data_IF_461639953954
#
_entry.id   IF_461639953954
#
_cell.length_a   1.000
_cell.length_b   1.000
_cell.length_c   1.000
_cell.angle_alpha   90.00
_cell.angle_beta   90.00
_cell.angle_gamma   90.00
#
_symmetry.space_group_name_H-M   'P 1'
#
loop_
_entity.id
_entity.type
_entity.pdbx_description
1 polymer ?
#
# COMPACT_ATOMS: atom_id res chain seq x y z
N UNK A 1 6.35 -23.94 -11.06
CA UNK A 1 6.89 -22.48 -10.90
C UNK A 1 6.29 -21.31 -10.54
N UNK A 2 5.12 -21.13 -9.54
CA UNK A 2 4.47 -20.04 -8.49
C UNK A 2 5.97 -20.53 -7.14
N UNK A 3 5.74 -21.84 -6.50
CA UNK A 3 6.63 -21.79 -5.44
C UNK A 3 7.80 -21.94 -5.48
N UNK A 4 8.22 -21.83 -6.68
CA UNK A 4 10.14 -21.65 -6.79
C UNK A 4 10.60 -19.96 -7.27
N UNK A 5 9.47 -19.53 -7.04
CA UNK A 5 9.30 -17.81 -7.95
C UNK A 5 9.34 -17.46 -6.40
N UNK A 6 8.59 -17.83 -5.69
CA UNK A 6 8.31 -17.19 -4.20
C UNK A 6 9.31 -17.48 -3.47
N UNK A 7 10.15 -18.98 -3.42
CA UNK A 7 11.02 -19.28 -2.44
C UNK A 7 12.56 -18.16 -2.62
N UNK A 8 12.81 -18.32 -4.26
CA UNK A 8 13.76 -17.04 -4.53
C UNK A 8 13.10 -15.69 -4.30
N UNK A 9 12.57 -15.13 -4.18
CA UNK A 9 12.10 -13.65 -3.78
C UNK A 9 12.14 -13.81 -2.07
N UNK A 10 11.09 -14.86 -1.44
CA UNK A 10 11.37 -14.59 -0.57
C UNK A 10 12.88 -15.14 0.19
N UNK A 11 13.75 -16.06 -0.22
CA UNK A 11 15.05 -16.18 -0.10
C UNK A 11 16.32 -14.45 -0.24
N UNK A 12 16.11 -14.04 -1.23
CA UNK A 12 16.11 -12.71 -1.62
C UNK A 12 15.60 -11.90 -0.70
N UNK A 13 14.88 -11.80 -0.27
CA UNK A 13 14.11 -10.82 0.46
C UNK A 13 15.31 -10.56 1.85
N UNK A 14 15.28 -9.35 2.06
CA UNK A 14 16.42 -9.19 3.02
C UNK A 14 15.74 -9.78 4.57
N UNK A 15 16.21 -10.32 5.38
CA UNK A 15 15.97 -10.72 6.82
C UNK A 15 15.54 -9.84 7.64
N UNK A 16 14.43 -9.75 8.41
CA UNK A 16 13.61 -9.00 9.16
C UNK A 16 14.62 -8.36 10.09
N UNK A 17 15.37 -7.36 10.87
CA UNK A 17 16.31 -6.69 11.95
C UNK A 17 15.53 -7.92 13.23
N UNK A 18 15.97 -8.26 14.00
CA UNK A 18 16.00 -8.95 14.80
C UNK A 18 15.11 -8.41 16.27
N UNK A 19 14.80 -7.08 15.92
CA UNK A 19 14.11 -5.98 16.65
C UNK A 19 12.28 -6.44 16.27
N UNK A 20 12.61 -6.20 14.73
CA UNK A 20 11.07 -6.09 13.78
C UNK A 20 10.49 -7.76 14.09
N UNK A 21 11.79 -8.89 14.08
CA UNK A 21 10.50 -10.02 14.37
C UNK A 21 10.67 -10.32 16.12
N UNK A 22 11.18 -9.83 16.79
CA UNK A 22 10.91 -9.75 18.60
C UNK A 22 9.30 -9.37 18.39
N UNK A 23 9.14 -7.83 17.93
CA UNK A 23 8.14 -7.21 17.91
C UNK A 23 6.94 -7.95 17.31
N UNK A 24 6.86 -8.25 16.48
CA UNK A 24 5.74 -9.46 15.52
C UNK A 24 5.58 -10.54 16.07
N UNK A 25 6.93 -11.42 16.65
CA UNK A 25 6.37 -12.36 17.28
C UNK A 25 5.93 -12.46 19.16
N UNK A 26 5.87 -11.38 19.69
CA UNK A 26 5.59 -10.72 20.20
C UNK A 26 3.93 -10.47 20.30
N UNK A 27 3.50 -9.37 19.46
CA UNK A 27 2.32 -9.00 19.58
C UNK A 27 1.48 -10.07 18.84
N UNK A 28 2.24 -11.05 17.72
CA UNK A 28 1.21 -12.33 17.22
C UNK A 28 0.89 -13.03 17.92
N UNK A 29 2.00 -13.01 19.14
CA UNK A 29 1.74 -14.20 20.56
C UNK A 29 0.45 -13.80 21.33
N UNK A 30 0.31 -12.52 21.98
CA UNK A 30 -0.23 -11.49 22.39
C UNK A 30 -1.80 -11.88 21.86
N UNK A 31 -2.07 -11.47 21.19
CA UNK A 31 -3.15 -11.52 20.22
C UNK A 31 -3.91 -9.83 21.06
N UNK A 32 -5.06 -10.04 21.77
CA UNK A 32 -5.98 -8.63 22.39
C UNK A 32 -4.79 -8.71 23.71
N UNK A 33 -4.60 -9.51 24.15
CA UNK A 33 -3.64 -9.19 25.41
C UNK A 33 -2.45 -8.77 25.35
N UNK A 34 -2.19 -8.31 24.28
CA UNK A 34 -1.18 -7.46 23.94
C UNK A 34 -0.80 -6.24 24.73
N UNK A 35 0.58 -6.22 25.85
CA UNK A 35 0.77 -5.08 26.33
C UNK A 35 1.68 -3.80 25.60
N UNK A 36 0.91 -2.93 25.67
CA UNK A 36 1.93 -1.87 24.86
C UNK A 36 3.65 -1.59 26.00
N UNK A 37 3.64 -1.73 27.22
CA UNK A 37 4.45 -1.72 28.16
C UNK A 37 5.80 -2.44 27.43
N UNK A 38 5.27 -4.17 26.97
CA UNK A 38 6.55 -4.53 25.99
C UNK A 38 6.88 -4.37 24.80
N UNK A 39 5.65 -3.48 23.94
CA UNK A 39 6.20 -3.23 22.72
C UNK A 39 7.16 -2.13 22.98
N UNK A 40 7.20 -1.36 24.13
CA UNK A 40 7.71 -0.31 24.28
C UNK A 40 8.89 -0.56 24.18
N UNK A 41 9.10 -1.35 25.10
CA UNK A 41 10.48 -2.26 25.79
C UNK A 41 11.14 -2.93 24.54
N UNK A 42 10.18 -3.35 23.41
CA UNK A 42 11.23 -3.73 22.32
C UNK A 42 11.42 -3.23 20.77
N UNK A 43 10.73 -1.95 21.15
CA UNK A 43 11.11 -1.22 20.27
C UNK A 43 12.05 -0.04 20.91
N UNK A 44 12.24 -0.03 22.03
CA UNK A 44 13.15 0.85 22.85
C UNK A 44 14.30 0.08 22.94
N UNK A 45 14.64 -1.16 22.32
CA UNK A 45 15.81 -1.87 22.45
C UNK A 45 16.85 -1.53 20.89
N UNK A 46 16.16 -0.99 20.04
CA UNK A 46 16.36 -0.89 18.67
C UNK A 46 16.43 0.67 18.19
N UNK A 47 17.35 1.52 18.47
CA UNK A 47 17.75 3.22 18.20
C UNK A 47 16.84 3.53 16.82
N UNK A 48 17.40 2.52 15.87
CA UNK A 48 17.23 3.02 14.13
C UNK A 48 15.32 2.90 13.98
N UNK A 49 14.91 1.89 14.70
CA UNK A 49 13.42 1.76 14.64
C UNK A 49 12.94 3.15 15.80
N UNK A 50 13.25 3.14 16.86
CA UNK A 50 12.85 4.05 17.71
C UNK A 50 13.24 5.56 16.80
N UNK A 51 14.37 5.88 16.10
CA UNK A 51 14.21 7.17 15.36
C UNK A 51 12.97 7.13 14.33
N UNK A 52 13.01 6.31 13.41
CA UNK A 52 11.55 6.62 12.08
C UNK A 52 10.40 6.39 12.76
N UNK A 53 10.17 5.69 14.06
CA UNK A 53 8.88 5.38 14.16
C UNK A 53 9.07 7.22 15.09
N UNK A 54 9.59 7.73 15.91
CA UNK A 54 9.50 8.83 16.06
C UNK A 54 9.33 10.36 15.05
N UNK A 55 10.03 10.08 14.19
CA UNK A 55 10.14 10.74 12.92
C UNK A 55 9.00 11.14 12.42
N UNK A 56 8.23 9.40 12.06
CA UNK A 56 7.34 9.20 11.40
C UNK A 56 5.71 10.01 12.55
N UNK A 57 5.81 9.87 13.69
CA UNK A 57 4.79 10.25 14.63
C UNK A 57 5.12 12.14 14.62
N UNK A 58 6.17 12.28 14.40
CA UNK A 58 6.51 13.90 14.12
C UNK A 58 6.23 14.06 12.88
N UNK A 59 5.59 13.23 11.81
CA UNK A 59 5.51 13.86 10.44
C UNK A 59 4.19 15.16 10.30
N UNK A 60 4.32 16.08 9.95
CA UNK A 60 3.33 16.50 9.51
C UNK A 60 1.54 16.27 9.50
N UNK A 61 1.78 14.69 8.65
CA UNK A 61 0.59 14.32 9.05
C UNK A 61 -0.29 13.91 10.01
N UNK A 62 0.62 13.32 11.17
CA UNK A 62 -0.35 13.42 12.22
C UNK A 62 -1.12 14.53 12.71
N UNK A 63 -0.04 15.41 12.53
CA UNK A 63 -1.35 16.95 13.02
C UNK A 63 -0.48 17.32 14.62
N UNK A 64 0.49 17.06 15.20
CA UNK A 64 1.00 17.48 16.24
C UNK A 64 1.87 18.56 16.33
N UNK A 65 0.96 19.66 16.98
CA UNK A 65 2.13 20.87 17.44
C UNK A 65 3.05 20.93 18.79
N UNK A 66 3.08 19.23 18.89
CA UNK A 66 4.03 19.01 20.39
C UNK A 66 4.96 17.93 20.01
N UNK A 67 6.24 17.73 20.29
CA UNK A 67 7.26 16.83 19.88
C UNK A 67 6.99 15.63 20.57
N UNK A 68 6.67 14.81 19.84
CA UNK A 68 6.20 13.44 20.31
C UNK A 68 8.11 12.60 20.41
N UNK A 69 7.96 12.55 21.49
CA UNK A 69 9.59 12.75 22.21
C UNK A 69 9.59 10.77 22.64
N UNK A 70 8.90 10.58 22.47
CA UNK A 70 8.53 8.96 23.48
C UNK A 70 8.02 7.69 22.66
N UNK A 71 8.50 6.86 22.95
CA UNK A 71 7.52 5.51 21.92
C UNK A 71 6.55 5.13 23.07
N UNK A 72 6.10 5.57 23.77
CA UNK A 72 5.11 5.45 24.58
C UNK A 72 3.64 5.96 24.01
N UNK A 73 4.47 7.46 23.68
CA UNK A 73 3.30 8.51 22.97
C UNK A 73 3.57 8.15 21.43
N UNK A 74 4.24 7.57 20.83
CA UNK A 74 4.37 6.56 19.63
C UNK A 74 3.57 5.79 19.60
N UNK A 75 3.01 4.73 20.23
CA UNK A 75 2.51 3.78 20.17
C UNK A 75 1.07 4.31 20.58
N UNK A 76 0.62 4.96 21.32
CA UNK A 76 -0.59 5.43 21.70
C UNK A 76 -1.37 6.37 20.79
N UNK A 77 -0.47 7.09 19.94
CA UNK A 77 -0.76 7.81 18.20
C UNK A 77 -1.05 6.76 17.65
N UNK A 78 -0.23 6.28 17.28
CA UNK A 78 -0.07 4.76 15.76
C UNK A 78 -1.03 3.53 16.04
N UNK A 79 -0.77 3.18 17.57
CA UNK A 79 -1.42 1.73 17.47
C UNK A 79 -0.34 0.83 17.48
N UNK A 80 -0.51 -0.79 18.46
CA UNK A 80 0.45 -1.53 18.08
C UNK A 80 0.78 -1.80 16.98
N UNK A 81 -0.29 -2.23 16.44
CA UNK A 81 -0.66 -2.93 14.86
C UNK A 81 -0.15 -2.21 13.81
N UNK A 82 -0.39 -1.12 14.13
CA UNK A 82 0.33 0.06 13.28
C UNK A 82 2.25 0.04 13.02
N UNK A 83 2.45 0.18 14.13
CA UNK A 83 3.97 0.46 14.53
C UNK A 83 4.66 -1.09 14.20
N UNK A 84 3.93 -2.32 14.39
CA UNK A 84 4.37 -3.76 13.71
C UNK A 84 4.32 -3.66 12.00
N UNK A 85 3.56 -3.40 11.88
CA UNK A 85 3.69 -2.93 9.72
C UNK A 85 4.31 -2.05 9.52
N UNK A 86 4.63 -0.46 9.90
CA UNK A 86 5.70 0.08 9.67
C UNK A 86 7.16 -0.61 9.92
N UNK A 87 7.22 -0.94 11.08
CA UNK A 87 8.56 -1.76 11.39
C UNK A 87 8.96 -2.65 10.96
N UNK A 88 8.14 -3.55 9.93
CA UNK A 88 8.14 -4.70 8.96
C UNK A 88 8.79 -3.57 7.44
N UNK A 89 7.39 -2.64 7.17
CA UNK A 89 8.01 -1.83 5.92
C UNK A 89 9.26 -1.13 5.91
N UNK A 90 9.82 -0.49 7.14
CA UNK A 90 11.04 0.61 6.90
C UNK A 90 12.08 -1.19 7.41
N UNK A 91 12.07 -1.85 7.61
CA UNK A 91 13.35 -2.85 7.11
C UNK A 91 13.65 -3.44 6.28
N UNK A 92 12.54 -2.86 5.23
CA UNK A 92 12.69 -3.82 3.64
C UNK A 92 13.75 -2.24 3.17
N UNK A 93 13.14 -1.17 3.40
CA UNK A 93 14.03 -0.01 2.85
C UNK A 93 15.83 -0.05 2.49
N UNK A 94 16.48 -0.70 3.90
CA UNK A 94 18.00 -0.54 4.10
C UNK A 94 18.72 -1.46 2.40
N UNK A 95 17.82 -2.79 2.28
CA UNK A 95 18.81 -3.63 1.34
C UNK A 95 17.67 -4.08 0.12
N UNK A 96 16.57 -2.93 -0.28
CA UNK A 96 16.11 -3.04 -1.59
C UNK A 96 16.68 -1.85 -2.15
N UNK A 97 17.21 -2.02 -3.72
CA UNK A 97 17.06 -0.83 -4.51
C UNK A 97 15.94 -0.52 -5.16
N UNK A 98 15.37 0.64 -4.55
CA UNK A 98 14.11 1.38 -4.92
C UNK A 98 14.61 1.63 -6.61
N UNK A 99 13.94 1.23 -7.39
CA UNK A 99 13.88 1.28 -8.81
C UNK A 99 12.70 0.79 -9.74
N UNK A 100 12.07 1.72 -9.99
CA UNK A 100 10.92 0.98 -11.22
C UNK A 100 11.20 1.58 -12.72
N UNK A 101 12.29 1.57 -12.60
CA UNK A 101 12.87 1.84 -14.06
C UNK A 101 12.26 0.75 -15.19
N UNK A 102 12.50 -0.39 -14.74
CA UNK A 102 11.86 -1.63 -15.40
C UNK A 102 10.69 -2.05 -16.00
N UNK A 103 9.16 -0.94 -14.96
CA UNK A 103 8.45 -1.06 -15.81
C UNK A 103 8.09 0.60 -16.42
N UNK A 104 9.40 1.25 -17.17
CA UNK A 104 9.17 2.60 -17.96
C UNK A 104 8.76 3.72 -16.71
N UNK A 105 8.64 3.87 -15.85
CA UNK A 105 8.58 4.50 -15.00
C UNK A 105 9.42 5.25 -14.13
N UNK A 106 9.50 6.15 -13.35
CA UNK A 106 10.59 7.59 -12.87
C UNK A 106 10.04 7.23 -11.71
N UNK A 107 11.31 6.90 -10.77
CA UNK A 107 11.16 6.23 -9.56
C UNK A 107 10.47 7.38 -8.81
N UNK A 108 11.35 8.95 -8.89
CA UNK A 108 10.87 9.48 -8.09
C UNK A 108 9.25 10.14 -7.88
N UNK A 109 8.89 10.34 -9.00
CA UNK A 109 7.54 10.49 -9.90
C UNK A 109 6.53 9.17 -8.82
N UNK A 110 6.90 8.24 -9.34
CA UNK A 110 6.56 7.20 -8.41
C UNK A 110 6.25 7.10 -6.83
N UNK A 111 7.32 7.20 -6.36
CA UNK A 111 7.09 7.57 -5.02
C UNK A 111 6.68 8.82 -4.55
N UNK A 112 6.76 9.89 -5.16
CA UNK A 112 5.78 11.24 -4.51
C UNK A 112 4.44 11.08 -5.31
N UNK A 113 3.97 10.20 -6.18
CA UNK A 113 2.06 9.45 -6.62
C UNK A 113 1.82 9.09 -5.59
N UNK A 114 2.74 7.44 -4.95
CA UNK A 114 2.49 6.76 -3.73
C UNK A 114 2.12 7.65 -2.64
N UNK A 115 2.68 8.40 -2.36
CA UNK A 115 2.68 9.60 -1.23
C UNK A 115 1.27 10.29 -1.16
N UNK A 116 1.19 10.96 -2.08
CA UNK A 116 -0.20 11.94 -2.34
C UNK A 116 -1.07 10.61 -2.63
N UNK A 117 -1.11 9.67 -3.03
CA UNK A 117 -2.48 8.69 -2.92
C UNK A 117 -2.75 8.28 -1.29
N UNK A 118 -1.70 8.38 -0.77
CA UNK A 118 -2.21 7.86 0.84
C UNK A 118 -1.96 9.16 1.53
N UNK A 119 -2.10 10.50 1.41
CA UNK A 119 -2.48 11.38 1.30
C UNK A 119 -4.16 11.72 1.08
N UNK A 120 -4.15 11.79 0.22
CA UNK A 120 -5.70 11.49 -0.59
C UNK A 120 -6.77 10.77 0.06
N UNK A 121 -6.19 9.35 0.33
CA UNK A 121 -7.11 8.45 1.40
C UNK A 121 -7.60 9.26 2.46
N UNK A 122 -6.36 9.48 3.24
CA UNK A 122 -6.65 10.92 4.80
C UNK A 122 -7.57 11.67 4.78
N UNK A 123 -7.40 12.30 3.19
CA UNK A 123 -8.08 13.74 3.67
C UNK A 123 -9.38 13.68 3.04
N UNK A 124 -9.87 12.60 2.27
CA UNK A 124 -10.74 12.27 1.57
C UNK A 124 -12.06 11.33 2.31
N UNK A 125 -11.11 10.43 3.44
CA UNK A 125 -12.40 9.23 4.03
C UNK A 125 -12.14 9.64 6.08
N UNK A 126 -10.68 10.88 6.29
CA UNK A 126 -10.77 11.18 7.34
C UNK A 126 -11.87 11.86 8.22
N UNK A 127 -12.59 12.28 7.61
CA UNK A 127 -13.51 12.93 8.11
C UNK A 127 -14.93 12.37 7.96
N UNK A 128 -15.11 11.13 6.74
CA UNK A 128 -15.90 10.53 6.52
C UNK A 128 -15.92 9.08 7.19
N UNK A 129 -14.51 8.68 7.83
CA UNK A 129 -14.64 6.76 8.14
C UNK A 129 -13.12 7.03 8.90
N UNK A 130 -12.61 7.64 9.61
CA UNK A 130 -11.06 7.73 10.25
C UNK A 130 -11.04 6.75 10.20
N UNK A 131 -11.34 5.50 10.62
CA UNK A 131 -11.17 3.90 11.04
C UNK A 131 -10.58 3.25 9.56
N UNK A 132 -11.70 3.58 8.91
CA UNK A 132 -10.91 3.07 7.76
C UNK A 132 -9.94 3.85 6.65
N UNK A 133 -9.54 5.19 6.82
CA UNK A 133 -8.67 6.00 6.58
C UNK A 133 -7.30 4.90 7.08
N UNK A 134 -7.20 5.19 8.58
CA UNK A 134 -6.10 4.67 9.02
C UNK A 134 -6.14 3.06 8.93
N UNK A 135 -7.03 2.33 8.42
CA UNK A 135 -6.41 0.99 7.55
C UNK A 135 -6.34 0.79 6.56
N UNK A 136 -6.25 1.94 5.75
CA UNK A 136 -6.29 1.93 4.19
C UNK A 136 -4.98 2.31 3.65
N UNK A 137 -4.60 3.40 4.50
CA UNK A 137 -3.02 4.22 4.34
C UNK A 137 -2.22 2.94 3.75
N UNK A 138 -2.03 2.16 5.15
CA UNK A 138 -0.85 1.05 4.58
C UNK A 138 -1.23 0.36 3.68
N UNK A 139 -2.48 -0.29 3.12
CA UNK A 139 -2.66 -1.26 1.77
C UNK A 139 -2.06 -0.17 1.33
N UNK A 140 -2.68 1.19 0.40
CA UNK A 140 -2.32 1.77 -0.93
C UNK A 140 -0.33 2.17 -0.83
N UNK A 141 -0.01 2.20 0.04
CA UNK A 141 1.30 1.97 -0.04
C UNK A 141 2.03 0.75 0.01
N UNK A 142 1.65 -0.41 0.53
CA UNK A 142 1.69 -1.80 0.40
C UNK A 142 1.59 -2.01 -1.28
N UNK A 143 0.56 -2.00 -2.06
CA UNK A 143 0.23 -2.00 -3.29
C UNK A 143 1.44 -1.95 -4.20
N UNK A 144 2.15 -0.81 -3.92
CA UNK A 144 3.52 -0.30 -4.45
C UNK A 144 4.46 -1.07 -4.32
N UNK A 145 4.70 -1.94 -3.21
CA UNK A 145 5.56 -2.70 -2.74
C UNK A 145 5.98 -3.96 -3.93
N UNK A 146 4.82 -4.49 -4.77
CA UNK A 146 5.19 -5.47 -5.86
C UNK A 146 5.52 -4.86 -6.69
N UNK A 147 5.62 -3.91 -7.56
CA UNK A 147 6.09 -3.66 -8.73
C UNK A 147 7.87 -3.50 -8.24
N UNK A 148 8.50 -2.37 -7.14
CA UNK A 148 9.27 -2.43 -6.59
C UNK A 148 10.30 -4.14 -6.38
N UNK A 149 9.78 -4.59 -5.99
CA UNK A 149 10.31 -6.11 -5.71
C UNK A 149 10.62 -6.85 -7.14
N UNK A 150 9.67 -6.50 -8.02
CA UNK A 150 9.41 -6.98 -9.51
C UNK A 150 10.38 -6.54 -10.31
N UNK A 151 10.60 -5.19 -10.20
CA UNK A 151 11.68 -4.77 -10.19
C UNK A 151 13.33 -4.87 -10.01
N UNK A 152 13.12 -4.87 -8.32
CA UNK A 152 14.62 -5.58 -8.25
C UNK A 152 15.21 -6.93 -8.56
N UNK A 153 14.30 -7.53 -8.56
CA UNK A 153 14.51 -8.80 -9.40
C UNK A 153 14.92 -9.13 -11.32
N UNK A 154 14.13 -8.30 -11.79
CA UNK A 154 14.44 -8.13 -12.98
C UNK A 154 15.82 -7.52 -13.14
N UNK A 155 15.95 -6.43 -12.48
CA UNK A 155 17.83 -6.21 -12.48
C UNK A 155 18.50 -6.87 -11.85
N UNK A 156 18.07 -7.84 -11.12
CA UNK A 156 18.90 -8.74 -10.28
C UNK A 156 19.43 -10.10 -11.77
N UNK A 157 18.25 -10.47 -12.06
CA UNK A 157 18.18 -11.31 -12.99
C UNK A 157 18.67 -10.89 -14.72
N UNK A 158 18.84 -9.79 -14.98
CA UNK A 158 19.41 -8.82 -16.03
C UNK A 158 18.26 -8.72 -17.01
N UNK A 159 16.84 -8.89 -16.65
CA UNK A 159 15.84 -8.97 -17.66
C UNK A 159 15.36 -7.73 -17.23
N UNK A 160 15.88 -6.40 -16.50
CA UNK A 160 15.17 -5.59 -16.62
C UNK A 160 14.83 -4.80 -18.03
N UNK A 161 15.76 -5.21 -19.31
CA UNK A 161 15.45 -4.19 -20.63
C UNK A 161 14.51 -5.23 -21.17
N UNK A 162 14.45 -6.31 -21.02
CA UNK A 162 13.29 -7.12 -21.94
C UNK A 162 12.17 -7.09 -21.28
N UNK A 163 11.82 -6.94 -20.22
CA UNK A 163 10.31 -6.74 -19.46
C UNK A 163 10.00 -5.35 -20.05
N UNK A 164 10.80 -4.71 -19.78
CA UNK A 164 10.93 -2.73 -20.68
C UNK A 164 10.39 -2.52 -21.70
N UNK A 165 11.04 -3.83 -22.51
CA UNK A 165 10.46 -3.78 -23.97
C UNK A 165 9.42 -4.69 -24.48
N UNK A 166 9.09 -5.36 -23.76
CA UNK A 166 7.59 -5.90 -24.02
C UNK A 166 6.33 -4.97 -23.22
N UNK A 167 6.61 -4.13 -22.53
CA UNK A 167 5.54 -3.24 -21.91
C UNK A 167 5.73 -2.37 -22.76
N UNK A 168 6.38 -1.44 -23.31
CA UNK A 168 6.72 -1.09 -24.67
C UNK A 168 5.68 -1.36 -26.10
N UNK A 169 5.73 -2.53 -26.34
CA UNK A 169 5.24 -2.92 -27.33
C UNK A 169 3.71 -3.49 -26.75
N UNK A 170 3.20 -3.25 -25.87
CA UNK A 170 2.13 -3.25 -25.33
C UNK A 170 1.72 -2.08 -25.05
N UNK A 171 2.09 -0.80 -24.86
CA UNK A 171 1.51 0.46 -25.13
C UNK A 171 1.73 0.73 -23.46
N UNK A 172 2.41 0.18 -22.49
CA UNK A 172 2.10 0.45 -20.95
C UNK A 172 0.54 -0.20 -20.69
N UNK A 173 -0.28 -1.18 -21.29
CA UNK A 173 -1.07 -1.34 -21.43
C UNK A 173 -0.91 -2.86 -20.68
N UNK A 174 -2.32 -3.70 -19.72
CA UNK A 174 -2.18 -4.87 -19.35
C UNK A 174 -1.07 -5.29 -18.89
N UNK A 175 -0.37 -4.71 -17.90
CA UNK A 175 0.65 -5.29 -17.25
C UNK A 175 0.83 -5.93 -16.26
N UNK A 176 -0.23 -6.78 -15.77
CA UNK A 176 -0.43 -8.06 -15.57
C UNK A 176 0.13 -9.24 -16.26
N UNK A 177 -0.95 -9.24 -17.64
CA UNK A 177 -0.08 -9.98 -18.59
C UNK A 177 1.63 -10.07 -19.05
N UNK A 178 1.91 -9.00 -18.80
CA UNK A 178 3.86 -8.62 -19.05
C UNK A 178 4.50 -9.47 -17.45
N UNK A 179 3.52 -8.93 -16.08
CA UNK A 179 4.20 -10.02 -15.28
C UNK A 179 3.92 -11.46 -15.61
N UNK A 180 2.66 -11.99 -15.71
CA UNK A 180 2.69 -13.11 -16.24
C UNK A 180 3.45 -14.57 -17.00
N UNK A 181 3.86 -13.39 -18.10
CA UNK A 181 4.95 -13.64 -18.85
C UNK A 181 6.49 -13.96 -17.89
N UNK A 182 6.72 -13.16 -16.91
CA UNK A 182 8.19 -13.10 -16.77
C UNK A 182 8.31 -14.17 -15.30
N UNK A 183 7.08 -14.04 -14.48
CA UNK A 183 7.01 -14.62 -13.78
C UNK A 183 5.58 -15.17 -13.01
N UNK A 184 5.04 -15.92 -14.01
CA UNK A 184 3.98 -16.19 -13.69
C UNK A 184 2.31 -16.10 -12.58
N UNK A 185 2.62 -14.96 -12.21
CA UNK A 185 2.10 -14.02 -11.54
C UNK A 185 1.82 -12.77 -11.63
N UNK A 186 0.64 -11.73 -11.39
CA UNK A 186 1.14 -10.17 -10.99
C UNK A 186 1.07 -9.87 -9.96
N UNK A 187 1.57 -8.32 -9.86
CA UNK A 187 2.06 -7.96 -8.81
C UNK A 187 1.31 -7.74 -7.61
N UNK A 188 0.15 -7.67 -8.05
CA UNK A 188 -1.29 -7.78 -7.03
C UNK A 188 -0.98 -8.59 -6.29
N UNK A 189 -1.10 -10.07 -6.98
CA UNK A 189 -1.63 -11.26 -6.29
C UNK A 189 -0.32 -11.74 -5.34
N UNK A 190 0.78 -11.23 -6.19
CA UNK A 190 2.44 -11.88 -5.44
C UNK A 190 2.24 -10.75 -4.48
N UNK A 191 1.93 -9.43 -4.11
CA UNK A 191 1.71 -8.91 -3.14
C UNK A 191 0.57 -9.52 -1.87
N UNK A 192 -0.41 -9.67 -2.39
CA UNK A 192 -0.97 -10.80 -1.10
C UNK A 192 -0.81 -11.90 -0.63
N UNK A 193 0.30 -12.46 -1.40
CA UNK A 193 1.17 -13.81 -0.62
C UNK A 193 1.76 -13.13 -0.09
N UNK A 194 2.77 -11.87 -0.34
CA UNK A 194 4.10 -11.60 0.58
C UNK A 194 3.17 -11.21 1.56
N UNK A 195 2.11 -10.34 2.08
CA UNK A 195 1.62 -9.88 2.77
C UNK A 195 1.35 -10.77 4.38
N UNK A 196 0.18 -12.17 3.17
CA UNK A 196 0.11 -13.02 3.77
C UNK A 196 1.32 -13.89 4.53
N UNK A 197 2.44 -14.24 3.95
CA UNK A 197 3.71 -14.33 4.57
C UNK A 197 4.25 -13.59 5.64
N UNK A 198 4.37 -12.48 5.46
CA UNK A 198 4.66 -11.37 6.53
C UNK A 198 3.69 -11.32 7.90
N UNK A 199 2.36 -12.01 7.07
CA UNK A 199 1.71 -11.69 8.34
C UNK A 199 0.57 -10.66 9.02
N UNK A 200 0.54 -9.74 7.95
CA UNK A 200 -0.20 -8.98 7.71
C UNK A 200 -1.76 -9.06 7.93
N UNK A 201 -2.60 -8.43 8.06
CA UNK A 201 -3.97 -7.74 8.77
C UNK A 201 -4.59 -8.96 7.76
N UNK A 202 -5.62 -9.76 7.70
CA UNK A 202 -6.40 -10.42 6.89
C UNK A 202 -7.60 -9.88 5.90
N UNK A 203 -7.95 -8.18 6.79
CA UNK A 203 -8.96 -7.37 6.12
C UNK A 203 -7.89 -7.20 5.23
N UNK A 204 -6.98 -6.81 5.36
CA UNK A 204 -5.80 -6.15 4.07
C UNK A 204 -5.58 -6.29 3.28
N UNK A 205 -5.53 -8.05 3.38
CA UNK A 205 -5.07 -8.85 2.27
C UNK A 205 -6.12 -8.94 1.03
N UNK A 206 -7.16 -9.20 2.38
CA UNK A 206 -8.99 -9.43 1.36
C UNK A 206 -9.29 -8.24 0.54
N UNK A 207 -9.17 -7.06 1.34
CA UNK A 207 -9.39 -5.67 0.56
C UNK A 207 -8.33 -5.82 -0.58
N UNK A 208 -7.18 -6.13 -0.82
CA UNK A 208 -6.53 -6.11 -1.92
C UNK A 208 -6.58 -7.48 -2.85
N UNK A 209 -6.94 -8.81 -2.35
CA UNK A 209 -7.12 -9.89 -3.47
C UNK A 209 -8.73 -9.42 -4.32
N UNK A 210 -9.49 -8.36 -3.53
CA UNK A 210 -10.87 -7.87 -4.19
C UNK A 210 -10.73 -6.34 -4.97
N UNK A 211 -9.49 -5.68 -5.27
CA UNK A 211 -8.95 -4.73 -5.47
C UNK A 211 -9.96 -4.26 -6.94
N UNK A 212 -10.02 -5.41 -7.73
CA UNK A 212 -10.31 -5.70 -9.21
C UNK A 212 -12.25 -5.82 -9.00
N UNK A 213 -12.52 -6.22 -8.07
CA UNK A 213 -13.94 -6.70 -7.83
C UNK A 213 -14.45 -6.69 -6.95
N UNK A 214 -14.55 -5.61 -6.11
CA UNK A 214 -14.55 -4.98 -4.44
C UNK A 214 -16.23 -5.41 -4.28
N UNK A 215 -17.26 -5.60 -5.07
CA UNK A 215 -18.71 -6.73 -4.63
C UNK A 215 -18.75 -7.70 -4.56
N UNK A 216 -17.42 -8.58 -4.84
CA UNK A 216 -17.34 -9.76 -4.39
C UNK A 216 -16.41 -10.02 -2.86
N UNK A 217 -16.24 -8.85 -2.70
CA UNK A 217 -15.40 -9.07 -1.31
C UNK A 217 -16.74 -9.19 -0.14
N UNK A 218 -15.92 -10.58 1.40
CA UNK A 218 -16.86 -10.23 2.53
C UNK A 218 -17.26 -9.10 2.74
N UNK A 219 -18.36 -8.69 3.43
CA UNK A 219 -19.47 -7.97 3.65
C UNK A 219 -18.15 -6.79 4.78
N UNK A 220 -17.15 -7.15 5.73
CA UNK A 220 -17.14 -6.59 6.61
C UNK A 220 -15.13 -5.90 6.28
N UNK A 221 -14.88 -6.48 4.72
CA UNK A 221 -14.09 -5.98 4.17
C UNK A 221 -14.21 -4.69 3.31
N UNK A 222 -16.03 -5.14 2.10
CA UNK A 222 -16.39 -4.58 0.87
C UNK A 222 -16.00 -3.31 1.11
N UNK A 223 -16.63 -2.34 2.23
CA UNK A 223 -15.98 -0.97 2.41
C UNK A 223 -14.50 -0.80 2.00
N UNK A 224 -13.47 -1.80 2.70
CA UNK A 224 -12.17 -1.29 2.41
C UNK A 224 -11.91 -1.50 1.16
N UNK A 225 -12.55 -2.16 0.72
CA UNK A 225 -11.80 -3.28 -0.81
C UNK A 225 -12.58 -1.92 -1.86
N UNK A 226 -13.55 -1.72 -1.59
CA UNK A 226 -13.90 -0.33 -2.45
C UNK A 226 -13.54 0.99 -2.84
N UNK A 227 -12.93 1.52 -1.34
CA UNK A 227 -12.43 2.37 -0.93
C UNK A 227 -10.76 2.28 -1.83
N UNK A 228 -10.01 0.84 -1.12
CA UNK A 228 -9.02 0.54 -2.03
C UNK A 228 -8.98 1.05 -3.48
N UNK A 229 -10.18 0.17 -4.28
CA UNK A 229 -10.33 0.32 -5.96
C UNK A 229 -10.29 2.10 -6.05
N UNK A 230 -11.40 2.44 -5.87
CA UNK A 230 -11.29 4.10 -5.84
C UNK A 230 -10.46 4.77 -5.89
N UNK A 231 -8.98 4.74 -4.92
CA UNK A 231 -7.81 5.05 -4.68
C UNK A 231 -7.09 4.68 -6.03
N UNK A 232 -7.25 3.48 -6.01
CA UNK A 232 -6.45 3.26 -7.36
C UNK A 232 -6.79 3.62 -8.17
N UNK A 233 -7.74 4.29 -8.98
CA UNK A 233 -7.93 4.16 -10.31
C UNK A 233 -7.34 5.64 -10.01
N UNK A 234 -7.54 6.58 -9.08
CA UNK A 234 -7.02 8.12 -9.11
C UNK A 234 -5.45 8.26 -9.21
N UNK A 235 -4.53 6.65 -8.45
CA UNK A 235 -3.06 7.10 -8.49
C UNK A 235 -2.42 5.80 -9.27
N UNK A 236 -2.57 4.86 -9.58
CA UNK A 236 -2.02 3.63 -10.42
C UNK A 236 -1.32 4.36 -11.46
N UNK A 237 -0.15 3.57 -11.82
CA UNK A 237 1.29 4.34 -12.20
C UNK A 237 0.79 4.83 -13.54
N UNK A 238 0.70 4.11 -14.45
CA UNK A 238 0.01 4.70 -15.86
C UNK A 238 -0.74 5.83 -16.15
N UNK A 239 -2.10 5.37 -16.05
CA UNK A 239 -3.51 6.18 -16.43
C UNK A 239 -4.12 6.93 -14.94
N UNK A 240 -3.58 6.41 -14.13
CA UNK A 240 -4.19 7.21 -13.11
C UNK A 240 -4.82 8.69 -13.03
N UNK A 241 -5.83 8.95 -12.49
CA UNK A 241 -6.70 10.19 -12.47
C UNK A 241 -6.86 11.09 -14.10
N UNK A 242 -6.47 9.69 -15.08
CA UNK A 242 -7.39 9.94 -16.20
C UNK A 242 -8.40 10.16 -16.65
N UNK A 243 -9.29 10.72 -17.56
CA UNK A 243 -10.53 10.76 -17.43
C UNK A 243 -11.42 9.40 -17.59
N UNK A 244 -11.19 8.56 -18.27
CA UNK A 244 -11.34 6.82 -18.36
C UNK A 244 -11.57 6.59 -16.13
N UNK A 245 -10.47 6.71 -16.09
CA UNK A 245 -10.10 6.33 -14.37
C UNK A 245 -11.09 7.18 -13.44
N UNK A 246 -11.39 8.37 -13.80
CA UNK A 246 -11.90 9.21 -12.84
C UNK A 246 -13.31 9.02 -12.80
N UNK A 247 -13.56 8.82 -14.32
CA UNK A 247 -14.93 8.18 -14.25
C UNK A 247 -15.46 6.74 -13.32
N UNK A 248 -14.23 5.99 -14.04
CA UNK A 248 -14.88 4.69 -13.42
C UNK A 248 -14.43 4.94 -11.42
N UNK A 249 -13.33 5.44 -10.94
CA UNK A 249 -13.68 5.67 -9.93
C UNK A 249 -15.09 6.43 -9.21
N UNK A 250 -15.82 7.21 -10.05
CA UNK A 250 -17.48 7.07 -9.60
C UNK A 250 -18.26 6.55 -9.83
N UNK A 251 -17.94 5.66 -10.76
CA UNK A 251 -18.74 4.44 -11.11
C UNK A 251 -18.86 3.26 -9.80
N UNK A 252 -17.41 3.08 -9.67
CA UNK A 252 -17.16 2.11 -8.22
C UNK A 252 -18.00 2.96 -6.73
N UNK A 253 -18.22 4.36 -6.33
CA UNK A 253 -18.47 5.04 -5.23
C UNK A 253 -20.20 4.55 -5.82
N UNK A 254 -20.67 4.69 -7.07
CA UNK A 254 -21.78 4.29 -7.43
C UNK A 254 -22.38 2.77 -7.20
N UNK A 255 -21.63 1.95 -7.31
CA UNK A 255 -22.03 0.31 -7.17
C UNK A 255 -21.80 0.43 -5.90
N UNK A 256 -21.00 0.71 -5.13
CA UNK A 256 -21.27 0.68 -3.63
C UNK A 256 -22.22 1.38 -3.29
N UNK A 257 -22.89 1.97 -3.50
CA UNK A 257 -23.80 2.34 -3.05
C UNK A 257 -25.20 1.73 -2.78
N UNK A 258 -25.17 1.09 -4.20
CA UNK A 258 -26.11 0.00 -4.54
C UNK A 258 -26.15 -1.09 -3.34
N UNK A 259 -24.61 -1.23 -3.54
CA UNK A 259 -24.34 -2.69 -2.27
C UNK A 259 -24.84 -2.09 -0.43
N UNK A 260 -25.19 -0.73 -0.42
CA UNK A 260 -25.30 -0.49 0.74
C UNK A 260 -24.04 0.00 1.39
N UNK A 261 -22.59 0.58 0.92
CA UNK A 261 -21.71 1.29 1.50
C UNK A 261 -21.71 2.53 0.72
N UNK A 262 -21.84 3.29 1.66
CA UNK A 262 -22.03 5.04 1.35
C UNK A 262 -20.26 5.83 1.63
N UNK A 263 -20.46 6.31 0.23
CA UNK A 263 -18.98 7.17 0.16
C UNK A 263 -19.98 8.74 -0.11
N UNK A 264 -19.01 9.55 0.48
CA UNK A 264 -19.82 11.23 0.44
C UNK A 264 -18.80 11.46 -1.50
N UNK A 265 -19.46 11.53 -2.15
CA UNK A 265 -19.45 11.75 -3.69
C UNK A 265 -19.05 13.12 -3.86
N UNK A 266 -19.17 14.16 -2.73
CA UNK A 266 -18.91 15.83 -3.24
C UNK A 266 -17.76 15.40 -2.10
N UNK A 267 -17.62 15.63 -1.05
CA UNK A 267 -16.27 15.13 -0.53
C UNK A 267 -15.57 14.66 -1.17
N UNK A 268 -15.35 13.36 -1.88
CA UNK A 268 -14.76 13.03 -2.92
C UNK A 268 -14.26 14.00 -3.87
N UNK A 269 -14.82 14.35 -4.65
CA UNK A 269 -14.52 15.12 -5.55
C UNK A 269 -14.03 16.49 -5.06
N UNK A 270 -14.32 16.99 -4.00
CA UNK A 270 -13.35 18.22 -3.33
C UNK A 270 -12.08 17.66 -2.99
N UNK A 271 -11.60 16.42 -2.92
CA UNK A 271 -10.53 16.35 -2.20
C UNK A 271 -9.61 15.94 -3.65
N UNK A 272 -10.17 15.15 -4.72
CA UNK A 272 -9.26 15.29 -5.91
C UNK A 272 -8.39 15.54 -6.42
N UNK A 273 -6.87 15.25 -6.81
CA UNK A 273 -5.84 16.47 -7.39
C UNK A 273 -6.42 16.79 -8.57
N UNK A 274 -5.61 18.56 -8.61
CA UNK A 274 -6.35 19.22 -9.54
C UNK A 274 -6.23 18.78 -11.12
N UNK A 275 -5.44 18.07 -11.62
CA UNK A 275 -5.83 17.34 -12.90
C UNK A 275 -7.10 16.46 -12.77
N UNK A 276 -7.00 15.38 -12.11
CA UNK A 276 -8.02 14.46 -11.68
C UNK A 276 -9.87 15.41 -11.70
N UNK A 277 -9.65 16.23 -11.38
CA UNK A 277 -11.13 17.43 -11.51
C UNK A 277 -11.17 18.06 -12.25
N UNK A 278 -10.12 18.08 -13.15
CA UNK A 278 -10.37 18.87 -14.96
C UNK A 278 -10.77 17.57 -15.36
N UNK A 279 -10.23 16.49 -15.52
CA UNK A 279 -10.61 15.31 -16.24
C UNK A 279 -12.44 14.79 -15.73
N UNK A 280 -12.84 15.14 -14.87
CA UNK A 280 -14.14 14.82 -14.16
C UNK A 280 -15.17 15.60 -15.22
N UNK A 281 -14.63 16.33 -15.87
CA UNK A 281 -15.61 17.68 -16.57
C UNK A 281 -15.36 16.90 -18.32
N UNK A 282 -14.78 16.17 -18.42
CA UNK A 282 -14.32 16.05 -19.65
C UNK A 282 -15.07 14.45 -20.19
N UNK A 283 -16.01 14.56 -21.05
CA UNK A 283 -16.97 13.41 -21.34
C UNK A 283 -16.20 12.25 -21.87
N UNK A 284 -16.33 11.09 -21.34
CA UNK A 284 -15.31 9.41 -21.70
C UNK A 284 -17.32 9.04 -22.84
N UNK A 285 -16.46 8.63 -24.24
CA UNK A 285 -17.12 7.92 -24.87
C UNK A 285 -17.03 6.30 -25.00
#
# INVERSE_FOLDING_TARGET
MMNELLSKTIENLPPLPETVVKLRNYIDKSGSDVRVQEVVNIISQDPFLTADLLRLANSPYYGFSREISTINQVVALLGVTNIKNIAIANSLKGKLTINVAPYGLDTQTFLRNSSEEANFVTEWLGDEDKKLAQELVPCVMLLRLGMILFSSMLIQQKKDKEFLELIKQNNYQNISFVENEFFGTDHLSFSGFLFNHWKFDEDLIESLAYITAPHAASDHVKKNSYALAIANRIFEPYQGGSPYNVHEAVALIQEAASQGIKFDLDNFKSKLPHEAKINLSVAVY
#
